data_IF_344636164565
#
_entry.id   IF_344636164565
#
_cell.length_a   1.000
_cell.length_b   1.000
_cell.length_c   1.000
_cell.angle_alpha   90.00
_cell.angle_beta   90.00
_cell.angle_gamma   90.00
#
_symmetry.space_group_name_H-M   'P 1'
#
loop_
_entity.id
_entity.type
_entity.pdbx_description
1 polymer ?
#
# COMPACT_ATOMS: atom_id res chain seq x y z
N UNK A 1 -2.93 -3.91 -21.04
CA UNK A 1 -3.22 -3.52 -19.99
C UNK A 1 -2.55 -2.61 -19.02
N UNK A 2 -2.40 -1.57 -18.51
CA UNK A 2 -1.25 -1.19 -17.62
C UNK A 2 -0.98 -1.86 -16.49
N UNK A 3 0.16 -2.00 -16.09
CA UNK A 3 0.98 -2.20 -14.73
C UNK A 3 0.52 -1.88 -13.63
N UNK A 4 -0.06 -0.77 -13.35
CA UNK A 4 -0.41 -0.68 -12.33
C UNK A 4 -1.77 0.11 -12.23
N UNK A 5 -2.84 -0.67 -11.47
CA UNK A 5 -3.77 -0.28 -11.11
C UNK A 5 -4.53 0.64 -10.05
N UNK A 6 -4.40 2.01 -9.74
CA UNK A 6 -4.36 2.73 -9.20
C UNK A 6 -5.64 2.82 -8.03
N UNK A 7 -5.94 2.78 -6.80
CA UNK A 7 -6.93 2.69 -5.90
C UNK A 7 -7.49 4.03 -6.32
N UNK A 8 -8.64 5.02 -6.33
CA UNK A 8 -9.50 5.85 -5.73
C UNK A 8 -8.90 6.43 -4.09
N UNK A 9 -8.55 7.09 -4.10
CA UNK A 9 -8.02 7.51 -2.83
C UNK A 9 -7.66 9.08 -2.40
N UNK A 10 -8.22 9.46 -1.55
CA UNK A 10 -8.63 10.95 -1.08
C UNK A 10 -7.30 11.84 -0.04
N UNK A 11 -6.52 11.15 -0.65
CA UNK A 11 -5.29 10.92 -0.28
C UNK A 11 -4.35 12.45 -1.25
N UNK A 12 -3.61 13.74 -0.37
CA UNK A 12 -3.38 14.45 -1.22
C UNK A 12 -1.17 14.35 -0.91
N UNK A 13 -0.97 15.24 -2.00
CA UNK A 13 0.76 15.60 -1.90
C UNK A 13 0.82 15.94 -0.49
N UNK A 14 0.28 16.85 0.38
CA UNK A 14 0.65 17.40 1.78
C UNK A 14 0.48 16.08 2.95
N UNK A 15 -0.55 15.30 2.45
CA UNK A 15 -0.70 13.83 3.69
C UNK A 15 0.23 13.01 3.65
N UNK A 16 0.47 12.86 5.39
CA UNK A 16 1.82 12.03 5.53
C UNK A 16 1.33 10.49 5.08
N UNK A 17 0.14 9.96 4.55
CA UNK A 17 -0.12 8.60 4.67
C UNK A 17 0.47 8.79 3.28
N UNK A 18 0.50 9.29 1.93
CA UNK A 18 -0.55 9.56 0.87
C UNK A 18 1.10 8.61 0.15
N UNK A 19 2.54 8.70 0.57
CA UNK A 19 3.43 8.17 0.06
C UNK A 19 3.38 6.48 0.54
N UNK A 20 2.98 5.53 1.89
CA UNK A 20 2.36 4.29 1.61
C UNK A 20 1.42 4.09 1.14
N UNK A 21 0.52 4.51 0.59
CA UNK A 21 -0.41 4.37 -0.52
C UNK A 21 -0.25 4.47 -1.43
N UNK A 22 0.40 5.06 -1.91
CA UNK A 22 0.77 4.84 -2.96
C UNK A 22 2.11 4.02 -3.35
N UNK A 23 2.73 3.67 -2.39
CA UNK A 23 3.29 2.13 -1.75
C UNK A 23 3.03 1.16 -2.64
N UNK A 24 1.71 0.76 -2.14
CA UNK A 24 0.61 -0.18 -1.86
C UNK A 24 0.28 -0.18 -3.31
N UNK A 25 -0.23 1.12 -3.78
CA UNK A 25 -0.98 0.87 -5.07
C UNK A 25 0.28 0.39 -6.55
N UNK A 26 1.37 0.73 -6.33
CA UNK A 26 2.45 0.75 -7.24
C UNK A 26 2.99 -0.54 -6.89
N UNK A 27 3.05 -1.15 -5.80
CA UNK A 27 3.53 -2.63 -5.59
C UNK A 27 4.48 -2.97 -5.29
N UNK A 28 5.53 -1.56 -4.43
CA UNK A 28 6.46 -1.03 -3.88
C UNK A 28 7.19 -0.87 -5.07
N UNK A 29 6.82 -0.90 -6.38
CA UNK A 29 8.00 -0.45 -7.49
C UNK A 29 7.82 1.05 -8.18
N UNK A 30 8.78 1.52 -8.35
CA UNK A 30 9.07 2.88 -8.96
C UNK A 30 7.90 2.76 -10.14
N UNK A 31 7.04 3.27 -10.44
CA UNK A 31 5.89 3.69 -10.84
C UNK A 31 6.54 3.74 -12.98
N UNK A 32 7.83 4.46 -12.92
CA UNK A 32 8.59 4.61 -14.76
C UNK A 32 9.21 3.27 -14.70
N UNK A 33 10.26 2.89 -13.84
CA UNK A 33 11.07 1.88 -14.19
C UNK A 33 11.19 0.51 -13.90
N UNK A 34 10.07 0.24 -12.72
CA UNK A 34 9.99 -0.93 -12.14
C UNK A 34 10.79 -1.50 -11.43
N UNK A 35 11.36 -0.61 -10.74
CA UNK A 35 12.43 -0.77 -9.66
C UNK A 35 11.80 -0.82 -7.97
N UNK A 36 11.57 -2.28 -7.87
CA UNK A 36 11.31 -2.62 -6.39
C UNK A 36 11.67 -1.79 -5.39
N UNK A 37 11.76 -1.43 -4.37
CA UNK A 37 12.00 -0.65 -3.05
C UNK A 37 12.94 -1.57 -2.30
N UNK A 38 12.68 -3.09 -2.75
CA UNK A 38 14.20 -3.86 -2.00
C UNK A 38 14.91 -4.14 -2.72
N UNK A 39 15.06 -3.48 -4.03
CA UNK A 39 16.22 -3.70 -4.44
C UNK A 39 17.07 -2.27 -4.42
N UNK A 40 16.82 -1.42 -3.20
CA UNK A 40 17.91 -0.39 -3.34
C UNK A 40 18.17 -0.68 -1.64
N UNK A 41 19.25 -0.34 -1.61
CA UNK A 41 19.78 -0.18 0.15
C UNK A 41 19.28 0.46 0.94
N UNK A 42 18.57 1.60 0.45
CA UNK A 42 17.82 2.81 1.14
C UNK A 42 16.38 2.51 1.39
N UNK A 43 15.84 1.54 0.55
CA UNK A 43 14.63 0.98 0.55
C UNK A 43 13.38 1.84 -0.10
N UNK A 44 12.75 2.15 0.70
CA UNK A 44 11.57 3.44 0.45
C UNK A 44 11.96 4.76 0.46
N UNK A 45 13.08 5.40 1.34
CA UNK A 45 13.95 6.54 1.44
C UNK A 45 14.42 6.71 0.01
N UNK A 46 14.85 5.95 -1.01
CA UNK A 46 14.97 6.08 -2.13
C UNK A 46 13.78 6.41 -3.23
N UNK A 47 12.84 6.95 -2.72
CA UNK A 47 11.70 6.86 -3.78
C UNK A 47 11.35 8.08 -2.75
N UNK A 48 10.02 8.56 -4.04
CA UNK A 48 10.01 9.90 -3.65
C UNK A 48 7.95 10.34 -4.40
N UNK A 49 7.52 10.92 -3.71
CA UNK A 49 6.04 11.36 -4.40
C UNK A 49 5.83 12.18 -5.92
N UNK A 50 6.59 12.08 -6.69
CA UNK A 50 6.34 12.51 -8.12
C UNK A 50 4.90 12.85 -8.59
N UNK A 51 4.83 13.66 -9.15
CA UNK A 51 3.72 14.94 -10.27
C UNK A 51 4.03 14.15 -11.35
N UNK A 52 3.24 13.34 -11.97
CA UNK A 52 3.29 13.00 -13.67
C UNK A 52 3.45 14.26 -14.35
N UNK A 53 1.74 15.48 -14.05
CA UNK A 53 2.05 16.53 -14.30
C UNK A 53 2.28 17.21 -13.44
N UNK A 54 4.08 18.10 -14.16
CA UNK A 54 4.81 18.62 -13.23
C UNK A 54 4.23 20.33 -12.26
N UNK A 55 4.53 20.05 -11.44
CA UNK A 55 3.60 21.12 -10.13
C UNK A 55 4.07 22.61 -10.89
N UNK A 56 5.19 22.90 -11.51
CA UNK A 56 6.12 23.98 -11.71
C UNK A 56 5.33 24.37 -12.50
N UNK A 57 4.94 23.70 -13.83
CA UNK A 57 4.30 24.02 -14.87
C UNK A 57 2.68 24.65 -14.79
N UNK A 58 1.97 24.05 -13.82
CA UNK A 58 0.26 23.80 -13.93
C UNK A 58 0.39 24.08 -12.07
N UNK A 59 0.79 25.47 -11.74
CA UNK A 59 0.63 25.91 -10.35
C UNK A 59 -1.25 26.28 -9.80
N UNK A 60 -1.63 26.70 -11.13
CA UNK A 60 -3.05 26.97 -11.01
C UNK A 60 -4.30 25.46 -11.37
N UNK A 61 -3.46 24.22 -11.25
CA UNK A 61 -4.17 23.69 -11.64
C UNK A 61 -4.53 22.93 -10.34
N UNK A 62 -6.00 22.63 -9.93
CA UNK A 62 -6.75 22.45 -8.38
C UNK A 62 -6.37 21.08 -8.13
N UNK A 63 -5.83 19.91 -9.49
CA UNK A 63 -6.29 18.85 -9.56
C UNK A 63 -4.17 18.43 -9.38
N UNK A 64 -3.74 19.20 -9.38
CA UNK A 64 -2.08 19.08 -9.55
C UNK A 64 -1.85 18.35 -8.19
N UNK A 65 -2.08 18.49 -6.68
CA UNK A 65 -1.45 17.23 -5.63
C UNK A 65 -2.49 16.60 -5.11
N UNK A 66 -3.39 16.03 -6.33
CA UNK A 66 -4.28 15.31 -6.10
C UNK A 66 -4.09 13.87 -6.00
N UNK A 67 -4.45 12.74 -5.79
CA UNK A 67 -3.45 11.57 -5.95
C UNK A 67 -3.84 11.32 -7.12
N UNK A 68 -4.66 11.47 -7.99
CA UNK A 68 -4.24 10.70 -9.20
C UNK A 68 -3.57 11.18 -10.15
N UNK A 69 -2.72 12.22 -9.99
CA UNK A 69 -1.62 12.68 -10.58
C UNK A 69 -0.16 12.39 -9.86
N UNK A 70 -0.31 11.64 -8.45
CA UNK A 70 0.63 11.30 -8.09
C UNK A 70 0.95 9.92 -8.03
N UNK A 71 2.74 9.76 -8.02
CA UNK A 71 3.17 8.29 -8.36
C UNK A 71 4.29 8.00 -7.82
N UNK A 72 4.49 6.61 -7.61
CA UNK A 72 5.64 6.50 -6.71
C UNK A 72 7.07 6.35 -7.45
N UNK A 73 7.77 6.95 -7.37
CA UNK A 73 8.80 6.81 -8.10
C UNK A 73 9.82 6.60 -7.64
N UNK A 74 11.22 5.92 -7.89
CA UNK A 74 12.56 6.13 -7.05
C UNK A 74 13.17 7.64 -7.49
N UNK A 75 14.30 8.03 -7.01
CA UNK A 75 14.78 9.34 -7.29
C UNK A 75 15.31 9.62 -8.65
N UNK A 76 16.02 8.50 -9.03
CA UNK A 76 16.26 8.83 -10.19
C UNK A 76 15.52 8.97 -11.46
N UNK A 77 14.13 8.10 -11.46
CA UNK A 77 13.28 8.28 -12.40
C UNK A 77 12.71 9.51 -12.11
N UNK A 78 12.12 10.11 -10.95
CA UNK A 78 11.77 11.19 -10.99
C UNK A 78 12.56 12.18 -10.99
N UNK A 79 13.91 12.54 -10.66
CA UNK A 79 15.36 13.69 -10.87
C UNK A 79 15.08 13.28 -12.76
N UNK A 80 15.02 12.30 -13.26
CA UNK A 80 15.45 12.44 -14.85
C UNK A 80 14.19 12.66 -15.58
N UNK A 81 12.80 12.84 -15.00
CA UNK A 81 11.76 13.06 -15.99
C UNK A 81 11.87 14.56 -15.21
N UNK A 82 11.96 15.35 -14.14
CA UNK A 82 11.73 16.30 -13.47
C UNK A 82 10.37 17.42 -13.80
N UNK A 83 10.48 18.18 -14.72
CA UNK A 83 9.25 19.22 -15.25
C UNK A 83 9.20 18.75 -16.87
N UNK A 84 10.01 17.66 -17.04
CA UNK A 84 9.77 16.87 -18.97
C UNK A 84 8.81 16.10 -18.96
N UNK A 85 7.48 16.96 -18.97
CA UNK A 85 5.81 16.52 -19.35
C UNK A 85 6.07 16.68 -20.54
N UNK A 86 6.17 16.17 -21.42
CA UNK A 86 6.08 16.47 -23.25
C UNK A 86 4.42 16.73 -23.82
N UNK A 87 3.43 16.50 -22.85
CA UNK A 87 2.60 15.75 -23.14
C UNK A 87 2.15 14.76 -23.94
N UNK A 88 3.03 13.58 -24.30
CA UNK A 88 3.01 12.66 -24.80
C UNK A 88 3.87 11.46 -23.91
N UNK A 89 3.96 11.65 -22.52
CA UNK A 89 4.93 10.91 -21.89
C UNK A 89 3.61 9.88 -21.51
N UNK A 90 4.09 8.57 -22.15
CA UNK A 90 3.37 7.83 -21.43
C UNK A 90 2.84 7.38 -20.00
N UNK A 91 1.64 7.07 -19.22
CA UNK A 91 1.32 7.18 -17.95
C UNK A 91 1.37 6.08 -17.48
N UNK A 92 1.96 5.52 -16.68
CA UNK A 92 1.97 4.20 -16.04
C UNK A 92 0.82 3.61 -15.63
N UNK A 93 0.00 4.58 -15.24
CA UNK A 93 -1.45 3.89 -14.89
C UNK A 93 -2.55 3.60 -15.96
N UNK A 94 -2.36 4.39 -17.51
CA UNK A 94 -3.17 4.39 -18.50
C UNK A 94 -2.68 3.62 -19.69
N UNK A 95 -1.47 3.75 -19.62
CA UNK A 95 -0.96 3.11 -21.17
C UNK A 95 0.16 1.61 -20.65
N UNK A 96 -0.07 0.56 -21.73
CA UNK A 96 0.29 -0.53 -21.36
C UNK A 96 1.83 -0.37 -21.89
N UNK A 97 2.70 0.43 -21.12
CA UNK A 97 4.10 0.46 -21.59
C UNK A 97 4.98 -0.74 -22.27
N UNK A 98 4.93 -1.45 -20.87
CA UNK A 98 6.13 -3.01 -21.12
C UNK A 98 5.36 -4.15 -22.31
N UNK A 99 4.07 -3.80 -22.12
CA UNK A 99 3.46 -4.87 -23.16
C UNK A 99 3.14 -4.28 -24.55
N UNK A 100 3.27 -2.94 -25.01
CA UNK A 100 3.32 -2.55 -26.19
C UNK A 100 4.33 -1.11 -26.53
N UNK A 101 4.90 -0.54 -26.11
CA UNK A 101 6.09 0.51 -25.75
C UNK A 101 7.38 0.30 -25.65
N UNK A 102 7.49 -0.53 -24.75
CA UNK A 102 8.72 -0.46 -24.62
C UNK A 102 8.71 -2.43 -24.61
N UNK A 103 9.80 -3.08 -24.95
CA UNK A 103 10.36 -4.28 -24.97
C UNK A 103 11.92 -4.62 -23.57
N UNK A 104 12.31 -5.29 -22.49
CA UNK A 104 13.01 -5.91 -22.13
C UNK A 104 14.21 -6.79 -23.17
N UNK A 105 15.17 -6.13 -23.34
CA UNK A 105 16.42 -7.05 -24.20
C UNK A 105 17.16 -7.90 -22.90
N UNK A 106 16.92 -9.26 -22.66
CA UNK A 106 17.89 -9.90 -22.06
C UNK A 106 19.01 -10.23 -22.49
N UNK A 107 19.89 -9.67 -23.04
CA UNK A 107 20.95 -9.86 -22.78
C UNK A 107 22.08 -9.11 -22.03
N UNK A 108 23.33 -9.27 -22.56
CA UNK A 108 24.36 -8.98 -21.16
C UNK A 108 24.49 -7.34 -21.31
N UNK A 109 23.59 -6.27 -21.90
CA UNK A 109 23.59 -4.85 -21.44
C UNK A 109 22.21 -4.70 -20.95
N UNK A 110 21.47 -5.55 -20.66
CA UNK A 110 20.16 -5.48 -19.93
C UNK A 110 19.46 -3.85 -20.37
N UNK A 111 19.09 -3.42 -21.56
CA UNK A 111 18.43 -2.58 -22.26
C UNK A 111 16.98 -2.75 -22.05
N UNK A 112 16.36 -1.75 -22.42
CA UNK A 112 14.88 -1.22 -23.02
C UNK A 112 14.91 -1.09 -24.14
N UNK A 113 14.52 -1.88 -25.07
CA UNK A 113 14.17 -1.66 -26.77
C UNK A 113 12.79 -0.51 -26.85
N UNK A 114 12.90 0.62 -26.92
CA UNK A 114 11.57 1.03 -28.08
C UNK A 114 10.90 0.37 -28.80
N UNK A 115 9.62 0.05 -28.85
CA UNK A 115 8.95 -0.62 -29.94
C UNK A 115 8.37 0.09 -30.76
N UNK A 116 8.05 1.89 -29.95
CA UNK A 116 7.16 2.69 -30.24
C UNK A 116 7.86 4.20 -30.56
N UNK A 117 7.43 5.26 -30.98
CA UNK A 117 8.05 6.28 -30.56
C UNK A 117 7.77 6.71 -29.41
N UNK A 118 6.49 6.68 -28.88
CA UNK A 118 6.03 7.33 -27.51
C UNK A 118 7.14 6.32 -26.21
N UNK A 119 7.48 4.98 -26.71
CA UNK A 119 8.53 4.79 -26.09
C UNK A 119 9.71 4.77 -26.20
N UNK A 120 10.41 5.34 -27.08
CA UNK A 120 11.43 5.89 -27.13
C UNK A 120 11.84 7.29 -26.46
N UNK A 121 10.78 8.20 -26.62
CA UNK A 121 10.45 9.62 -25.39
C UNK A 121 9.96 9.11 -24.16
N UNK A 122 9.55 8.16 -23.63
CA UNK A 122 9.41 7.68 -22.08
C UNK A 122 11.28 7.24 -21.87
N UNK A 123 11.31 6.08 -22.58
CA UNK A 123 12.69 5.65 -22.25
C UNK A 123 13.76 6.59 -22.07
N UNK A 124 13.99 7.51 -23.36
CA UNK A 124 14.63 9.10 -23.25
C UNK A 124 14.66 9.91 -22.26
N UNK A 125 13.45 10.17 -21.80
CA UNK A 125 13.29 10.97 -21.05
C UNK A 125 13.43 10.58 -19.54
N UNK A 126 12.76 9.59 -18.96
CA UNK A 126 13.21 8.61 -18.03
C UNK A 126 14.52 8.27 -17.76
N UNK A 127 15.88 8.55 -18.77
CA UNK A 127 17.12 8.13 -18.97
C UNK A 127 16.72 6.45 -18.42
N UNK A 128 15.84 5.46 -19.26
CA UNK A 128 15.56 4.30 -18.71
C UNK A 128 17.13 3.05 -18.74
N UNK A 129 17.51 3.87 -19.89
CA UNK A 129 18.51 2.63 -20.71
C UNK A 129 20.25 3.25 -19.72
N UNK A 130 20.37 4.31 -18.65
CA UNK A 130 21.75 4.92 -17.87
C UNK A 130 21.81 3.63 -17.67
N UNK A 131 23.24 3.93 -16.95
CA UNK A 131 24.57 2.52 -16.18
C UNK A 131 23.53 2.06 -15.07
N UNK A 132 23.06 2.87 -14.31
CA UNK A 132 22.68 2.48 -13.17
C UNK A 132 21.24 1.91 -13.07
N UNK A 133 20.24 2.24 -13.96
CA UNK A 133 18.82 1.35 -14.31
C UNK A 133 20.08 0.16 -15.16
N UNK A 134 20.25 0.05 -15.73
CA UNK A 134 21.14 -1.73 -16.23
C UNK A 134 21.66 -2.64 -15.19
N UNK A 135 22.25 -1.58 -14.34
CA UNK A 135 22.81 -2.16 -13.36
C UNK A 135 21.88 -3.04 -12.50
N UNK A 136 20.92 -2.46 -12.24
CA UNK A 136 19.66 -2.68 -11.32
C UNK A 136 19.01 -3.73 -12.07
N UNK A 137 18.92 -4.22 -13.03
CA UNK A 137 17.99 -5.20 -13.92
C UNK A 137 18.90 -6.29 -13.95
N UNK A 138 20.59 -5.98 -14.14
CA UNK A 138 21.36 -7.08 -14.10
C UNK A 138 21.99 -7.92 -12.85
N UNK A 139 21.56 -7.02 -11.57
CA UNK A 139 21.32 -7.50 -10.12
C UNK A 139 19.94 -8.19 -10.13
N UNK A 140 18.78 -7.31 -10.40
CA UNK A 140 17.97 -8.51 -10.30
C UNK A 140 17.50 -9.60 -11.06
N UNK A 141 17.85 -9.95 -12.27
CA UNK A 141 18.28 -10.77 -12.80
C UNK A 141 18.93 -12.11 -12.00
N UNK A 142 20.17 -11.84 -12.04
CA UNK A 142 20.99 -12.79 -11.47
C UNK A 142 20.30 -13.53 -9.79
N UNK A 143 19.49 -12.11 -9.26
CA UNK A 143 18.83 -12.68 -7.96
C UNK A 143 18.10 -13.17 -7.54
N UNK A 144 16.84 -12.95 -8.76
CA UNK A 144 16.07 -14.02 -8.91
C UNK A 144 16.47 -15.38 -9.67
N UNK A 145 17.08 -15.96 -10.34
CA UNK A 145 17.88 -17.00 -10.80
C UNK A 145 17.97 -17.61 -9.04
N UNK A 146 18.99 -16.90 -8.54
CA UNK A 146 19.03 -18.03 -7.71
C UNK A 146 18.15 -18.16 -6.95
N UNK A 147 17.00 -16.91 -6.66
CA UNK A 147 15.80 -17.00 -5.37
C UNK A 147 15.32 -18.71 -6.29
N UNK A 148 14.53 -18.24 -7.25
CA UNK A 148 14.18 -19.06 -7.65
C UNK A 148 14.63 -21.11 -7.65
N UNK A 149 16.00 -20.96 -7.78
CA UNK A 149 16.66 -22.22 -7.49
C UNK A 149 16.24 -22.66 -6.18
N UNK A 150 16.30 -21.51 -5.14
CA UNK A 150 16.01 -22.25 -3.70
C UNK A 150 14.57 -22.73 -3.64
N UNK A 151 13.48 -21.92 -4.12
CA UNK A 151 12.31 -22.19 -3.98
C UNK A 151 12.12 -23.66 -4.83
N UNK A 152 12.94 -23.52 -5.95
CA UNK A 152 12.44 -25.32 -6.53
C UNK A 152 12.92 -26.36 -5.63
N UNK A 153 14.37 -26.01 -5.28
CA UNK A 153 14.60 -27.31 -4.31
C UNK A 153 14.00 -27.24 -2.85
N UNK A 154 13.30 -26.32 -2.34
CA UNK A 154 12.29 -26.60 -1.18
C UNK A 154 10.55 -27.33 -1.86
N UNK A 155 10.66 -26.65 -2.76
CA UNK A 155 9.23 -27.44 -3.46
C UNK A 155 9.73 -28.62 -3.25
N UNK A 156 10.69 -29.37 -3.24
CA UNK A 156 10.70 -30.75 -4.31
C UNK A 156 10.82 -31.39 -2.73
N UNK A 157 11.45 -30.64 -1.90
CA UNK A 157 11.61 -31.46 -0.42
C UNK A 157 10.25 -31.49 0.05
N UNK A 158 9.12 -30.30 0.24
CA UNK A 158 7.85 -30.72 0.43
C UNK A 158 6.81 -31.38 -0.03
N UNK A 159 7.47 -31.59 -1.50
CA UNK A 159 6.65 -33.08 -2.05
C UNK A 159 7.15 -33.98 -1.45
N UNK A 160 8.05 -34.49 -1.32
CA UNK A 160 8.90 -35.55 -0.93
C UNK A 160 8.55 -36.07 0.68
N UNK A 161 8.03 -34.69 1.55
CA UNK A 161 7.30 -34.73 2.81
C UNK A 161 6.23 -35.39 3.27
N UNK A 162 5.37 -34.76 1.97
CA UNK A 162 3.99 -35.05 1.85
C UNK A 162 3.89 -36.28 1.35
N UNK A 163 4.54 -37.00 0.57
CA UNK A 163 4.80 -38.48 0.05
C UNK A 163 5.08 -39.72 1.41
N UNK A 164 5.78 -38.90 2.37
CA UNK A 164 5.94 -39.99 3.54
C UNK A 164 5.37 -40.18 4.60
N UNK A 165 4.12 -39.33 4.86
CA UNK A 165 2.62 -39.65 5.36
C UNK A 165 3.48 -38.86 7.50
N UNK A 166 2.37 -39.46 8.07
CA UNK A 166 1.66 -38.46 8.94
C UNK A 166 2.27 -37.85 10.25
N UNK A 167 3.63 -37.98 10.14
CA UNK A 167 4.58 -37.85 11.52
C UNK A 167 5.23 -36.63 11.21
N UNK A 168 5.21 -35.67 10.08
CA UNK A 168 6.14 -34.82 9.73
C UNK A 168 5.71 -33.08 9.75
N UNK A 169 4.24 -32.92 10.61
CA UNK A 169 3.95 -31.83 10.94
C UNK A 169 5.21 -30.36 10.79
N UNK A 170 6.13 -31.20 12.03
CA UNK A 170 6.87 -29.87 12.33
C UNK A 170 8.00 -29.35 11.11
N UNK A 171 8.14 -30.67 10.26
CA UNK A 171 9.30 -30.38 8.98
C UNK A 171 8.35 -29.91 8.16
N UNK A 172 7.39 -30.18 7.77
CA UNK A 172 6.45 -29.61 7.23
C UNK A 172 6.61 -28.08 7.37
N UNK A 173 5.86 -27.73 8.61
CA UNK A 173 5.91 -25.99 9.08
C UNK A 173 6.98 -25.38 8.84
N UNK A 174 8.12 -26.38 9.06
CA UNK A 174 9.73 -25.31 8.61
C UNK A 174 9.64 -24.75 7.14
N UNK A 175 9.36 -26.08 6.47
CA UNK A 175 9.53 -25.78 4.89
C UNK A 175 8.65 -24.36 4.63
N UNK A 176 7.36 -24.74 4.56
CA UNK A 176 6.51 -23.69 4.42
C UNK A 176 6.99 -22.26 5.09
N UNK A 177 7.54 -22.19 6.38
CA UNK A 177 8.41 -20.90 6.66
C UNK A 177 8.90 -20.27 5.63
N UNK A 178 9.88 -21.20 5.47
CA UNK A 178 11.28 -20.80 4.67
C UNK A 178 10.31 -20.83 3.17
N UNK A 179 9.79 -21.26 2.75
CA UNK A 179 9.07 -20.72 1.43
C UNK A 179 8.66 -19.57 1.13
N UNK A 180 7.74 -19.28 2.59
CA UNK A 180 7.08 -17.50 2.62
C UNK A 180 8.16 -16.95 2.64
N UNK A 181 9.23 -16.93 3.82
CA UNK A 181 10.17 -16.08 3.64
C UNK A 181 11.22 -15.91 2.56
N UNK A 182 11.22 -17.17 1.63
CA UNK A 182 11.85 -17.09 -0.20
C UNK A 182 11.22 -16.27 -0.44
N UNK A 183 9.62 -16.37 -1.09
CA UNK A 183 8.98 -14.88 -1.69
C UNK A 183 8.81 -13.87 -1.57
N UNK A 184 9.11 -13.37 0.34
CA UNK A 184 9.58 -11.87 0.70
C UNK A 184 10.71 -11.59 0.11
N UNK A 185 11.81 -12.13 -0.07
CA UNK A 185 13.00 -12.17 -0.85
C UNK A 185 12.95 -12.04 -1.91
N UNK A 186 12.28 -12.98 -2.77
CA UNK A 186 12.23 -12.36 -4.14
C UNK A 186 11.77 -11.15 -4.71
N UNK A 187 11.19 -10.08 -3.56
CA UNK A 187 11.15 -8.65 -4.28
C UNK A 187 12.51 -8.17 -3.89
N UNK A 188 13.05 -8.69 -3.31
CA UNK A 188 14.54 -7.73 -4.18
C UNK A 188 15.71 -8.26 -2.54
N UNK A 189 17.34 -8.17 -2.72
CA UNK A 189 17.86 -8.55 -2.07
C UNK A 189 18.32 -7.76 -0.69
N UNK A 190 17.15 -6.67 -0.50
CA UNK A 190 17.64 -5.57 0.43
C UNK A 190 15.91 -5.71 1.34
N UNK A 191 15.33 -6.81 1.18
CA UNK A 191 14.00 -6.65 1.60
C UNK A 191 13.59 -6.51 3.42
N UNK A 192 14.02 -7.63 4.18
CA UNK A 192 14.51 -7.65 4.83
C UNK A 192 15.24 -6.84 5.72
N UNK A 193 15.87 -5.58 5.28
CA UNK A 193 16.70 -4.42 5.75
C UNK A 193 15.57 -3.25 5.44
N UNK A 194 14.39 -3.59 5.02
CA UNK A 194 13.27 -2.28 4.81
C UNK A 194 12.71 -2.03 6.45
N UNK A 195 13.12 -1.11 6.79
CA UNK A 195 12.68 -0.80 8.72
C UNK A 195 11.40 0.43 8.01
N UNK A 196 10.12 -0.40 8.05
CA UNK A 196 8.77 0.24 7.44
C UNK A 196 8.17 0.35 8.88
N UNK A 197 7.82 1.86 9.37
CA UNK A 197 7.18 2.49 10.73
C UNK A 197 5.98 1.87 10.99
N UNK A 198 4.83 2.04 9.35
CA UNK A 198 3.68 1.89 8.89
C UNK A 198 3.30 0.67 9.25
N UNK A 199 3.80 -0.35 8.78
CA UNK A 199 3.69 -1.68 9.28
C UNK A 199 4.18 -2.45 10.57
N UNK A 200 5.33 -1.37 11.25
CA UNK A 200 5.08 -1.89 12.41
C UNK A 200 3.88 -1.10 13.32
N UNK A 201 3.00 0.20 12.88
CA UNK A 201 2.15 -0.10 13.85
C UNK A 201 0.50 -0.29 13.74
N UNK A 202 0.83 -0.74 12.37
CA UNK A 202 -0.14 -2.05 11.64
C UNK A 202 -0.18 -3.31 12.48
N UNK A 203 1.04 -3.73 12.48
CA UNK A 203 1.40 -5.03 13.26
C UNK A 203 0.93 -5.04 14.89
N UNK A 204 1.20 -4.19 15.16
CA UNK A 204 1.13 -3.98 16.84
C UNK A 204 -0.73 -3.60 16.95
N UNK A 205 -1.48 -2.86 16.14
CA UNK A 205 -2.71 -2.65 15.86
C UNK A 205 -3.33 -4.04 15.20
N UNK A 206 -2.86 -5.10 14.73
CA UNK A 206 -3.20 -6.41 14.86
C UNK A 206 -3.38 -6.93 15.67
N UNK A 207 -2.35 -7.31 16.62
CA UNK A 207 -1.87 -7.83 17.55
C UNK A 207 -2.84 -7.32 18.85
N UNK A 208 -3.05 -6.33 18.95
CA UNK A 208 -4.10 -5.52 20.09
C UNK A 208 -5.42 -6.15 19.79
N UNK A 209 -5.49 -5.57 18.64
CA UNK A 209 -7.22 -5.81 17.64
C UNK A 209 -7.32 -7.54 18.28
N UNK A 210 -6.33 -8.35 17.93
CA UNK A 210 -6.50 -9.85 17.84
C UNK A 210 -6.70 -10.37 19.56
N UNK A 211 -5.84 -9.42 20.07
CA UNK A 211 -5.83 -9.60 22.07
C UNK A 211 -6.92 -9.42 22.53
N UNK A 212 -7.74 -8.52 21.85
CA UNK A 212 -9.15 -8.00 22.43
C UNK A 212 -10.59 -9.18 22.50
N UNK A 213 -10.34 -10.16 20.93
CA UNK A 213 -10.95 -10.82 20.50
C UNK A 213 -10.68 -12.16 20.76
N UNK A 214 -9.43 -12.75 21.32
CA UNK A 214 -9.59 -13.61 21.67
C UNK A 214 -10.34 -14.94 22.20
N UNK A 215 -10.07 -16.33 21.50
CA UNK A 215 -11.42 -16.93 21.34
C UNK A 215 -12.65 -16.61 21.02
N UNK A 216 -13.04 -15.49 20.07
CA UNK A 216 -14.06 -15.03 19.61
C UNK A 216 -13.91 -15.20 18.12
N UNK A 217 -15.55 -15.43 17.55
CA UNK A 217 -15.45 -15.39 16.02
C UNK A 217 -15.45 -14.16 15.51
N UNK A 218 -14.50 -13.28 15.75
CA UNK A 218 -13.92 -12.22 15.10
C UNK A 218 -13.04 -12.29 14.66
N UNK A 219 -12.97 -12.12 12.82
CA UNK A 219 -11.54 -11.49 12.24
C UNK A 219 -10.88 -10.14 11.27
N UNK A 220 -9.74 -9.92 11.40
CA UNK A 220 -9.48 -8.67 11.06
C UNK A 220 -8.59 -9.03 9.95
N UNK A 221 -8.80 -8.50 8.01
CA UNK A 221 -8.70 -8.94 6.81
C UNK A 221 -7.65 -7.06 6.87
N UNK A 222 -6.82 -7.59 6.39
CA UNK A 222 -6.40 -6.33 5.30
C UNK A 222 -6.37 -6.42 3.83
N UNK A 223 -7.15 -5.30 3.74
CA UNK A 223 -7.67 -4.89 2.37
C UNK A 223 -7.19 -4.17 1.18
N UNK A 224 -6.93 -2.90 2.36
CA UNK A 224 -6.34 -1.79 1.40
C UNK A 224 -7.02 -0.89 0.33
N UNK A 225 -9.25 -1.52 0.27
CA UNK A 225 -9.40 -1.07 -0.87
C UNK A 225 -9.51 0.34 -1.06
N UNK A 226 -10.48 0.67 -2.53
CA UNK A 226 -11.10 1.47 -2.99
C UNK A 226 -11.55 2.32 -1.36
N UNK A 227 -11.20 3.82 -1.66
CA UNK A 227 -11.54 4.93 -0.89
C UNK A 227 -11.24 5.15 0.68
N UNK A 228 -9.97 4.55 0.33
CA UNK A 228 -8.99 5.10 1.76
C UNK A 228 -9.63 3.62 2.84
N UNK A 229 -10.29 2.79 2.66
CA UNK A 229 -10.76 1.71 3.63
C UNK A 229 -9.28 0.07 3.90
N UNK A 230 -9.09 0.30 4.76
CA UNK A 230 -7.85 -0.90 5.05
C UNK A 230 -7.93 -1.96 5.24
N UNK A 231 -9.17 -1.83 6.54
CA UNK A 231 -9.32 -3.52 6.66
C UNK A 231 -10.51 -3.72 6.31
N UNK A 232 -10.72 -5.19 7.23
CA UNK A 232 -12.25 -5.48 6.76
C UNK A 232 -12.29 -6.11 7.81
N UNK A 233 -13.44 -6.33 8.71
CA UNK A 233 -13.71 -6.78 10.45
C UNK A 233 -14.80 -7.79 9.80
N UNK A 234 -15.02 -9.29 10.09
CA UNK A 234 -15.66 -10.44 9.74
C UNK A 234 -16.17 -10.58 10.71
N UNK A 235 -17.04 -10.06 11.48
CA UNK A 235 -18.30 -11.45 13.00
C UNK A 235 -19.03 -12.09 12.69
N UNK A 236 -18.90 -13.09 12.75
CA UNK A 236 -19.94 -14.12 12.61
C UNK A 236 -20.21 -14.42 11.11
N UNK A 237 -21.22 -14.09 10.31
CA UNK A 237 -21.37 -13.82 9.28
C UNK A 237 -21.64 -12.64 8.60
N UNK A 238 -21.25 -11.28 8.97
CA UNK A 238 -21.30 -10.14 8.85
C UNK A 238 -20.03 -9.52 8.45
N UNK A 239 -19.94 -8.65 7.73
CA UNK A 239 -18.60 -7.84 7.43
C UNK A 239 -18.91 -6.29 7.62
N UNK A 240 -17.93 -5.70 7.91
CA UNK A 240 -17.65 -4.46 7.90
C UNK A 240 -15.91 -3.66 8.03
N UNK A 241 -16.29 -2.80 6.46
CA UNK A 241 -15.17 -1.86 6.22
C UNK A 241 -14.74 -1.36 7.05
N UNK A 242 -13.29 -0.55 6.87
CA UNK A 242 -12.62 -0.02 7.89
C UNK A 242 -11.71 0.91 7.37
N UNK A 243 -12.15 2.48 8.16
CA UNK A 243 -10.79 3.23 7.46
C UNK A 243 -10.02 3.29 8.80
N UNK A 244 -8.83 2.82 8.42
CA UNK A 244 -8.36 2.69 9.93
C UNK A 244 -6.58 4.26 9.88
N UNK A 245 -6.68 4.31 11.22
CA UNK A 245 -6.13 5.55 11.73
C UNK A 245 -4.88 5.21 12.50
N UNK A 246 -3.90 5.41 12.93
CA UNK A 246 -2.96 5.59 13.93
C UNK A 246 -2.48 6.74 14.55
N UNK A 247 -1.92 6.98 15.52
CA UNK A 247 -0.88 8.08 15.94
C UNK A 247 -0.21 7.62 17.58
N UNK A 248 0.95 7.86 17.20
CA UNK A 248 1.74 7.91 18.57
C UNK A 248 1.34 7.89 20.05
N UNK A 249 0.55 8.89 20.04
CA UNK A 249 -0.20 9.69 21.36
C UNK A 249 -1.03 9.85 20.92
N UNK A 250 -2.58 9.80 21.42
CA UNK A 250 -3.84 10.58 21.02
C UNK A 250 -3.94 12.07 22.34
N UNK A 251 -4.08 13.01 21.35
CA UNK A 251 -4.80 14.13 22.47
C UNK A 251 -6.16 13.78 21.91
N UNK A 252 -6.70 13.97 23.54
CA UNK A 252 -8.17 14.23 23.67
C UNK A 252 -8.75 16.05 23.91
N UNK A 253 -8.53 16.59 22.76
CA UNK A 253 -8.96 18.38 23.00
C UNK A 253 -10.37 18.36 24.06
N UNK A 254 -10.84 18.77 24.82
CA UNK A 254 -11.96 18.86 26.02
C UNK A 254 -12.86 17.29 25.63
N UNK A 255 -11.94 16.12 25.76
CA UNK A 255 -12.39 14.69 25.76
C UNK A 255 -12.37 14.26 24.61
N UNK A 256 -12.29 14.97 23.32
CA UNK A 256 -12.69 14.38 22.18
C UNK A 256 -11.66 14.70 20.99
N UNK A 257 -11.61 13.10 19.93
CA UNK A 257 -10.70 13.29 19.39
C UNK A 257 -11.15 13.79 17.74
N UNK A 258 -10.78 14.76 16.80
CA UNK A 258 -11.68 14.73 16.10
C UNK A 258 -11.08 14.20 14.26
N UNK A 259 -11.79 13.37 13.67
CA UNK A 259 -11.08 12.68 12.66
C UNK A 259 -11.99 13.64 11.45
N UNK A 260 -11.14 13.81 10.32
CA UNK A 260 -12.04 14.80 9.05
C UNK A 260 -11.91 14.27 8.13
N UNK A 261 -13.09 13.81 7.11
CA UNK A 261 -13.32 13.08 6.58
C UNK A 261 -14.16 13.93 5.54
N UNK A 262 -13.67 14.04 4.15
CA UNK A 262 -13.84 14.47 2.63
C UNK A 262 -15.27 13.99 2.61
N UNK A 263 -16.22 15.21 2.37
CA UNK A 263 -17.86 15.08 2.22
C UNK A 263 -18.11 14.13 0.80
N UNK A 264 -16.90 13.83 -0.16
CA UNK A 264 -17.37 13.25 -1.53
C UNK A 264 -16.46 11.91 -1.19
N UNK A 265 -15.86 11.80 -0.03
CA UNK A 265 -15.43 9.88 0.39
C UNK A 265 -16.33 9.61 1.39
N UNK A 266 -16.79 10.10 2.13
CA UNK A 266 -18.22 9.80 3.47
C UNK A 266 -19.49 9.16 2.56
N UNK A 267 -19.36 10.22 1.03
CA UNK A 267 -21.08 10.25 0.86
C UNK A 267 -20.49 8.59 -0.44
N UNK A 268 -19.32 8.45 -0.74
CA UNK A 268 -19.27 7.05 -1.51
C UNK A 268 -19.66 6.24 -0.35
N UNK A 269 -18.99 6.30 1.01
CA UNK A 269 -19.10 5.22 1.96
C UNK A 269 -20.38 4.85 2.25
N UNK A 270 -21.48 5.58 2.11
CA UNK A 270 -22.53 5.72 2.80
C UNK A 270 -23.59 4.21 1.59
N UNK A 271 -23.35 4.92 0.39
CA UNK A 271 -23.96 4.09 -0.87
C UNK A 271 -23.27 2.14 -0.67
N UNK A 272 -22.27 1.96 0.68
CA UNK A 272 -22.05 0.77 0.81
C UNK A 272 -22.82 -0.53 1.09
N UNK A 273 -23.35 -1.21 0.76
CA UNK A 273 -24.25 -2.33 1.44
C UNK A 273 -23.35 -2.76 2.52
N UNK A 274 -22.05 -3.13 3.07
CA UNK A 274 -21.31 -3.04 3.95
C UNK A 274 -21.07 -1.87 4.24
N UNK A 275 -21.38 -1.94 6.24
CA UNK A 275 -21.44 -0.35 6.81
C UNK A 275 -20.16 -0.23 6.98
N UNK A 276 -19.69 1.19 7.20
CA UNK A 276 -17.70 1.73 7.28
C UNK A 276 -17.70 1.80 8.81
N UNK A 277 -16.59 1.45 9.57
CA UNK A 277 -16.36 2.22 10.84
C UNK A 277 -15.02 2.95 10.82
N UNK A 278 -14.75 3.91 11.46
CA UNK A 278 -13.29 4.48 11.67
C UNK A 278 -12.64 4.15 12.73
N UNK A 279 -11.39 2.93 13.15
CA UNK A 279 -10.83 2.43 13.68
C UNK A 279 -9.43 4.01 14.00
N UNK A 280 -9.35 3.72 15.49
CA UNK A 280 -7.84 4.99 15.29
C UNK A 280 -7.11 4.36 16.68
N UNK A 281 -6.09 3.75 16.00
CA UNK A 281 -5.15 2.88 17.09
C UNK A 281 -3.72 4.08 18.28
N UNK A 282 -3.96 4.32 18.92
CA UNK A 282 -2.93 4.71 19.94
C UNK A 282 -2.06 3.93 20.39
N UNK A 283 -0.89 3.85 19.70
CA UNK A 283 0.12 3.28 19.99
C UNK A 283 1.37 3.17 21.24
N UNK A 284 1.17 4.37 21.73
CA UNK A 284 2.19 4.68 23.14
C UNK A 284 1.53 3.74 24.23
N UNK A 285 -0.16 3.39 23.83
CA UNK A 285 -0.89 2.76 25.26
C UNK A 285 -1.55 1.46 24.32
N UNK A 286 -1.38 0.95 23.18
CA UNK A 286 -1.87 -0.01 22.39
C UNK A 286 -3.37 0.04 23.02
N UNK A 287 -4.33 1.51 22.93
CA UNK A 287 -5.54 1.23 22.51
C UNK A 287 -6.28 1.44 21.71
N UNK A 288 -7.29 0.86 21.14
CA UNK A 288 -7.73 1.04 19.76
C UNK A 288 -9.05 1.64 20.29
N UNK A 289 -9.58 3.06 19.73
CA UNK A 289 -10.94 3.47 19.34
C UNK A 289 -11.58 3.39 18.09
N UNK A 290 -12.69 3.49 18.02
CA UNK A 290 -13.50 3.13 17.39
C UNK A 290 -14.89 4.34 17.14
N UNK A 291 -15.21 4.75 15.70
CA UNK A 291 -16.96 5.55 15.72
C UNK A 291 -17.52 4.52 14.24
N UNK A 292 -18.58 4.75 14.86
CA UNK A 292 -19.38 3.81 13.98
C UNK A 292 -19.96 4.90 12.90
N UNK A 293 -19.04 4.92 11.68
CA UNK A 293 -19.89 5.95 11.01
C UNK A 293 -20.78 6.20 10.31
N UNK A 294 -21.55 5.01 9.38
CA UNK A 294 -23.20 4.92 8.96
C UNK A 294 -24.06 5.69 10.25
N UNK A 295 -23.70 5.45 11.46
CA UNK A 295 -25.06 5.32 12.23
C UNK A 295 -24.45 7.07 13.41
N UNK A 296 -23.03 7.66 13.15
CA UNK A 296 -22.72 8.88 13.59
C UNK A 296 -22.83 9.70 12.06
N UNK A 297 -23.03 9.75 11.17
CA UNK A 297 -23.05 10.64 9.90
C UNK A 297 -25.00 10.69 9.69
N UNK A 298 -25.60 10.11 10.23
CA UNK A 298 -27.24 9.89 10.10
C UNK A 298 -27.96 10.91 11.43
N UNK A 299 -26.91 10.96 12.47
CA UNK A 299 -27.57 11.57 13.32
C UNK A 299 -27.35 12.87 13.94
N UNK A 300 -26.02 13.32 12.99
CA UNK A 300 -25.45 14.63 13.14
C UNK A 300 -24.07 15.23 12.47
N UNK A 301 -24.17 15.31 11.43
CA UNK A 301 -22.80 15.58 10.71
C UNK A 301 -22.48 17.35 10.58
N UNK A 302 -21.63 17.23 11.62
CA UNK A 302 -20.96 19.09 11.62
C UNK A 302 -19.94 18.98 10.26
N UNK A 303 -20.73 19.59 9.01
CA UNK A 303 -20.09 19.86 7.82
C UNK A 303 -19.29 21.23 7.19
N UNK A 304 -18.32 21.16 7.43
CA UNK A 304 -18.17 22.55 7.23
C UNK A 304 -16.67 22.34 6.16
N UNK A 305 -16.60 23.56 5.67
CA UNK A 305 -15.31 23.22 4.51
C UNK A 305 -15.31 21.88 3.68
N UNK A 306 -16.59 21.28 3.27
CA UNK A 306 -16.37 20.09 2.36
C UNK A 306 -16.11 18.86 3.23
N UNK A 307 -15.66 19.02 4.61
CA UNK A 307 -15.27 17.72 5.34
C UNK A 307 -16.55 17.55 6.51
N UNK A 308 -16.49 16.87 6.59
CA UNK A 308 -17.66 15.54 8.05
C UNK A 308 -16.53 15.71 9.14
N UNK A 309 -16.97 16.21 10.41
CA UNK A 309 -16.03 16.29 11.53
C UNK A 309 -16.74 14.59 12.15
N UNK A 310 -15.80 13.97 12.27
CA UNK A 310 -16.66 12.42 12.86
C UNK A 310 -15.52 12.51 14.07
N UNK A 311 -16.47 12.21 15.54
CA UNK A 311 -15.63 12.65 16.96
C UNK A 311 -15.83 11.24 17.59
N UNK A 312 -14.30 11.16 18.33
CA UNK A 312 -14.03 10.04 19.01
C UNK A 312 -13.96 10.49 20.09
N UNK A 313 -14.75 9.85 21.36
CA UNK A 313 -14.72 10.35 22.65
C UNK A 313 -13.41 9.15 23.67
N UNK A 314 -12.72 9.33 24.71
CA UNK A 314 -12.11 8.43 25.46
C UNK A 314 -12.82 7.56 25.50
N UNK A 315 -14.22 7.18 26.63
CA UNK A 315 -15.54 6.49 26.26
C UNK A 315 -15.71 5.58 25.08
N UNK A 316 -14.73 6.09 24.07
CA UNK A 316 -15.30 4.84 22.44
C UNK A 316 -13.90 4.21 22.64
N UNK A 317 -12.98 3.40 23.86
CA UNK A 317 -12.11 2.84 23.65
C UNK A 317 -12.67 1.75 23.34
N UNK A 318 -12.02 0.53 23.07
CA UNK A 318 -13.22 -0.86 22.25
C UNK A 318 -13.06 -1.77 23.09
N UNK A 319 -11.93 -2.19 24.02
CA UNK A 319 -12.14 -2.78 24.89
C UNK A 319 -12.46 -2.82 26.15
N UNK A 320 -13.21 -1.58 26.67
CA UNK A 320 -13.99 -0.83 27.50
C UNK A 320 -15.68 -1.24 27.41
N UNK A 321 -15.57 -1.21 25.42
CA UNK A 321 -17.23 -1.29 24.83
C UNK A 321 -17.30 -1.84 23.93
N UNK A 322 -16.63 -3.47 24.14
CA UNK A 322 -17.25 -4.38 23.39
C UNK A 322 -18.81 -4.76 22.94
N UNK A 323 -19.72 -4.60 23.70
CA UNK A 323 -21.05 -4.16 23.16
C UNK A 323 -21.44 -3.44 22.57
N UNK A 324 -21.24 -2.51 22.67
CA UNK A 324 -21.55 -0.95 21.68
C UNK A 324 -20.96 -1.12 20.51
N UNK A 325 -19.76 -1.81 19.95
CA UNK A 325 -18.65 -2.38 19.03
C UNK A 325 -19.58 -3.67 18.62
N UNK A 326 -20.12 -4.16 19.17
CA UNK A 326 -20.94 -5.47 18.44
C UNK A 326 -22.29 -5.17 17.88
N UNK A 327 -23.01 -3.84 18.56
CA UNK A 327 -24.37 -3.36 18.03
C UNK A 327 -24.25 -2.65 16.79
N UNK A 328 -23.22 -2.77 15.97
CA UNK A 328 -23.38 -2.39 14.82
C UNK A 328 -23.36 -3.45 13.97
N UNK A 329 -23.27 -5.02 14.28
CA UNK A 329 -23.46 -5.70 13.69
C UNK A 329 -24.82 -6.17 12.87
#
# INVERSE_FOLDING_TARGET
MPKHIRKKRYYNYNNKACKKYLRIDFNYECAYCMTHEAESIHGFKSFEIDHFKPRSKFPEDPYIDKYENLYYSCHICNGEKSDDWKGHLLDPCHDDIYGKHVSEEMNEKFKLIPVTDEGEDYVNILKLNQKTHRGIRKVRARYQQKINQKIKERKRLLENIKELSEFKQHELTEVLSVLAGLEDERKGPYFNLIDDIDQEYEKAFEETFNSVFDGENVYLEKVYSEYDLDYEININERSIKVFFRYEESLDFNNGVKQIRIPVEQAEEWKEFEIPVMILVFEKDKNKIYFNRFNIYIDSNPIKTNNMYTIKIEKEDELKSNLKKFKEII
#
